data_IF_677461134171
#
_entry.id   IF_677461134171
#
_cell.length_a   1.000
_cell.length_b   1.000
_cell.length_c   1.000
_cell.angle_alpha   90.00
_cell.angle_beta   90.00
_cell.angle_gamma   90.00
#
_symmetry.space_group_name_H-M   'P 1'
#
loop_
_entity.id
_entity.type
_entity.pdbx_description
1 polymer ?
#
# COMPACT_ATOMS: atom_id res chain seq x y z
N UNK A 1 5.09 -13.31 -25.14
CA UNK A 1 4.87 -14.32 -23.43
C UNK A 1 4.50 -13.27 -22.83
N UNK A 2 3.41 -13.40 -22.14
CA UNK A 2 2.61 -12.64 -21.13
C UNK A 2 3.72 -12.15 -20.18
N UNK A 3 2.98 -11.39 -19.43
CA UNK A 3 3.57 -10.33 -18.32
C UNK A 3 3.08 -11.28 -17.32
N UNK A 4 4.07 -11.65 -16.64
CA UNK A 4 4.24 -12.28 -15.15
C UNK A 4 3.82 -10.88 -13.85
N UNK A 5 2.35 -10.76 -13.50
CA UNK A 5 1.85 -9.96 -12.82
C UNK A 5 2.05 -10.68 -11.32
N UNK A 6 3.25 -10.43 -10.60
CA UNK A 6 2.61 -10.43 -9.14
C UNK A 6 2.14 -9.69 -8.11
N UNK A 7 0.84 -10.78 -7.69
CA UNK A 7 -0.19 -9.64 -6.85
C UNK A 7 -0.58 -10.81 -5.36
N UNK A 8 -1.19 -9.72 -4.54
CA UNK A 8 -2.03 -10.31 -3.34
C UNK A 8 -3.32 -10.40 -3.34
N UNK A 9 -3.68 -11.82 -2.81
CA UNK A 9 -5.08 -11.67 -3.42
C UNK A 9 -6.27 -11.53 -2.36
N UNK A 10 -6.31 -9.74 -2.94
CA UNK A 10 -7.21 -8.87 -1.67
C UNK A 10 -7.82 -8.10 -2.86
N UNK A 11 -8.83 -7.37 -2.05
CA UNK A 11 -10.08 -6.17 -2.69
C UNK A 11 -9.74 -5.42 -3.58
N UNK A 12 -8.74 -4.80 -2.95
CA UNK A 12 -7.36 -3.63 -3.77
C UNK A 12 -7.27 -3.93 -5.01
N UNK A 13 -7.31 -5.45 -5.08
CA UNK A 13 -6.53 -6.25 -6.99
C UNK A 13 -7.76 -6.35 -7.45
N UNK A 14 -9.16 -5.55 -7.17
CA UNK A 14 -10.17 -6.38 -7.70
C UNK A 14 -10.06 -5.85 -9.19
N UNK A 15 -9.47 -4.10 -9.76
CA UNK A 15 -9.35 -4.12 -11.73
C UNK A 15 -8.37 -4.84 -11.77
N UNK A 16 -7.19 -5.42 -11.03
CA UNK A 16 -6.23 -6.27 -11.86
C UNK A 16 -7.23 -7.69 -12.35
N UNK A 17 -7.62 -8.29 -10.85
CA UNK A 17 -8.58 -9.15 -11.43
C UNK A 17 -9.42 -9.13 -12.56
N UNK A 18 -10.66 -8.39 -12.55
CA UNK A 18 -10.61 -8.22 -13.94
C UNK A 18 -10.52 -8.03 -15.15
N UNK A 19 -9.02 -7.11 -15.02
CA UNK A 19 -8.21 -7.37 -16.12
C UNK A 19 -8.20 -8.81 -16.77
N UNK A 20 -7.21 -9.48 -15.69
CA UNK A 20 -6.72 -10.65 -16.10
C UNK A 20 -8.37 -11.85 -16.67
N UNK A 21 -9.09 -11.79 -15.91
CA UNK A 21 -10.44 -12.56 -16.29
C UNK A 21 -10.69 -12.14 -17.38
N UNK A 22 -10.83 -10.92 -18.53
CA UNK A 22 -11.21 -10.19 -19.26
C UNK A 22 -10.19 -10.40 -20.54
N UNK A 23 -9.09 -10.63 -20.18
CA UNK A 23 -7.34 -10.86 -20.74
C UNK A 23 -6.90 -12.74 -21.64
N UNK A 24 -7.57 -13.37 -20.48
CA UNK A 24 -7.77 -14.83 -20.42
C UNK A 24 -6.05 -15.52 -20.62
N UNK A 25 -5.14 -14.85 -20.04
CA UNK A 25 -3.46 -15.04 -20.52
C UNK A 25 -3.31 -14.43 -21.60
N UNK A 26 -3.68 -13.52 -22.64
CA UNK A 26 -3.01 -13.00 -23.88
C UNK A 26 -1.67 -12.27 -23.62
N UNK A 27 -2.15 -11.49 -22.70
CA UNK A 27 -1.23 -9.70 -22.45
C UNK A 27 -0.44 -10.31 -20.64
N UNK A 28 -1.42 -10.74 -19.82
CA UNK A 28 -0.67 -11.29 -18.75
C UNK A 28 -1.51 -12.37 -17.82
N UNK A 29 -0.30 -12.93 -17.26
CA UNK A 29 -0.26 -14.04 -16.46
C UNK A 29 -0.30 -13.77 -14.75
N UNK A 30 -1.41 -13.78 -14.77
CA UNK A 30 -1.24 -13.37 -12.59
C UNK A 30 -0.58 -14.60 -11.80
N UNK A 31 0.26 -13.93 -11.11
CA UNK A 31 0.90 -15.08 -9.91
C UNK A 31 1.03 -14.53 -8.51
N UNK A 32 -0.24 -15.55 -8.06
CA UNK A 32 -0.43 -15.13 -6.92
C UNK A 32 0.68 -15.51 -5.71
N UNK A 33 0.60 -14.70 -4.72
CA UNK A 33 1.68 -14.22 -3.83
C UNK A 33 1.38 -14.15 -2.12
N UNK A 34 0.56 -15.55 -2.11
CA UNK A 34 -0.05 -14.97 -0.29
C UNK A 34 0.59 -14.70 1.12
N UNK A 35 1.81 -15.10 0.69
CA UNK A 35 2.65 -14.34 1.90
C UNK A 35 2.83 -13.00 1.54
N UNK A 36 2.46 -11.80 0.64
CA UNK A 36 2.67 -10.60 0.69
C UNK A 36 3.36 -10.08 0.66
N UNK A 37 4.03 -8.89 0.47
CA UNK A 37 5.34 -8.27 -0.78
C UNK A 37 6.50 -8.87 -0.24
N UNK A 38 6.57 -8.78 0.99
CA UNK A 38 8.32 -10.09 0.82
C UNK A 38 8.26 -11.13 -0.04
N UNK A 39 7.17 -11.52 -0.43
CA UNK A 39 7.10 -12.86 -1.57
C UNK A 39 7.32 -12.04 -2.80
N UNK A 40 6.57 -11.01 -3.03
CA UNK A 40 6.71 -10.75 -4.40
C UNK A 40 8.12 -10.28 -4.53
N UNK A 41 8.78 -9.10 -3.59
CA UNK A 41 10.14 -8.76 -4.23
C UNK A 41 10.76 -9.51 -4.19
N UNK A 42 10.78 -11.01 -3.46
CA UNK A 42 12.12 -12.24 -3.78
C UNK A 42 11.43 -12.57 -5.03
N UNK A 43 10.38 -12.86 -5.73
CA UNK A 43 9.67 -13.24 -6.71
C UNK A 43 10.99 -12.19 -7.65
N UNK A 44 10.19 -11.05 -8.00
CA UNK A 44 10.72 -9.90 -8.86
C UNK A 44 12.23 -10.08 -8.86
N UNK A 45 13.23 -10.26 -7.20
CA UNK A 45 14.49 -10.23 -7.61
C UNK A 45 14.78 -11.62 -8.30
N UNK A 46 13.95 -12.93 -8.06
CA UNK A 46 14.37 -14.24 -8.58
C UNK A 46 14.02 -14.78 -10.34
N UNK A 47 13.23 -12.74 -10.78
CA UNK A 47 12.89 -13.56 -12.42
C UNK A 47 11.65 -14.52 -12.42
N UNK A 48 11.18 -14.82 -11.05
CA UNK A 48 9.83 -15.46 -11.72
C UNK A 48 8.74 -14.51 -11.83
N UNK A 49 8.70 -13.51 -11.15
CA UNK A 49 7.61 -12.68 -12.24
C UNK A 49 8.12 -11.13 -12.65
N UNK A 50 7.67 -10.30 -13.69
CA UNK A 50 8.08 -9.24 -14.71
C UNK A 50 7.61 -8.10 -13.94
N UNK A 51 6.33 -8.60 -12.86
CA UNK A 51 5.78 -6.98 -12.38
C UNK A 51 5.34 -7.68 -10.94
N UNK A 52 5.48 -6.29 -10.31
CA UNK A 52 4.47 -7.02 -8.46
C UNK A 52 3.89 -5.62 -8.36
N UNK A 53 2.34 -6.18 -8.19
CA UNK A 53 1.56 -5.27 -7.47
C UNK A 53 1.72 -5.35 -6.01
N UNK A 54 2.08 -4.01 -5.41
CA UNK A 54 2.71 -4.09 -4.02
C UNK A 54 2.52 -3.31 -3.22
N UNK A 55 2.20 -3.12 -1.71
CA UNK A 55 2.22 -2.23 -0.63
C UNK A 55 3.26 -1.01 -1.00
N UNK A 56 3.15 -0.18 -1.01
CA UNK A 56 3.96 1.38 -1.16
C UNK A 56 5.29 1.15 0.40
N UNK A 57 4.95 0.93 1.29
CA UNK A 57 5.60 1.00 2.66
C UNK A 57 6.73 -0.66 2.51
N UNK A 58 6.71 -1.01 1.15
CA UNK A 58 7.38 -2.70 1.49
C UNK A 58 8.36 -2.04 0.05
N UNK A 59 8.16 -0.81 -1.04
CA UNK A 59 8.79 -1.13 -1.96
C UNK A 59 10.00 -0.06 -2.34
N UNK A 60 10.91 0.00 -0.86
CA UNK A 60 11.82 0.42 -0.43
C UNK A 60 12.85 -0.45 0.06
N UNK A 61 14.26 -0.91 -0.25
CA UNK A 61 14.34 -2.44 0.54
C UNK A 61 14.33 -2.19 2.15
N UNK A 62 13.77 -1.32 2.96
CA UNK A 62 13.29 -1.01 3.62
C UNK A 62 12.00 -1.27 4.80
N UNK A 63 10.80 -1.95 3.91
CA UNK A 63 9.98 -2.41 4.41
C UNK A 63 9.95 -3.66 5.39
N UNK A 64 10.99 -3.51 6.46
CA UNK A 64 11.31 -4.66 7.71
C UNK A 64 11.26 -4.06 8.99
N UNK A 65 10.84 -3.71 10.06
CA UNK A 65 10.16 -4.91 10.63
C UNK A 65 9.50 -4.44 11.91
N UNK A 66 8.91 -5.13 12.43
CA UNK A 66 8.79 -5.29 13.98
C UNK A 66 9.43 -4.52 15.29
N UNK A 67 10.81 -4.10 15.00
CA UNK A 67 11.22 -3.20 15.69
C UNK A 67 11.58 -1.29 16.01
N UNK A 68 12.28 -1.09 16.30
CA UNK A 68 12.70 0.02 15.88
C UNK A 68 12.92 0.74 14.01
N UNK A 69 11.95 1.42 13.07
CA UNK A 69 11.42 1.58 12.09
C UNK A 69 9.91 0.60 11.87
N UNK A 70 9.36 0.65 12.55
CA UNK A 70 8.06 -0.06 12.02
C UNK A 70 6.99 0.64 11.59
N UNK A 71 6.08 0.32 11.02
CA UNK A 71 5.00 0.91 10.40
C UNK A 71 4.65 1.46 11.15
N UNK A 72 4.46 0.90 12.73
CA UNK A 72 3.26 2.16 13.80
C UNK A 72 4.44 3.17 14.22
N UNK A 73 5.93 3.35 13.86
CA UNK A 73 6.31 4.41 14.69
C UNK A 73 6.45 5.17 13.38
N UNK A 74 6.45 4.77 12.14
CA UNK A 74 6.83 5.45 10.69
C UNK A 74 5.27 6.55 10.77
N UNK A 75 4.02 5.45 11.26
CA UNK A 75 2.36 6.47 11.18
C UNK A 75 2.96 7.20 12.39
N UNK A 76 3.23 6.81 13.42
CA UNK A 76 3.61 7.82 14.39
C UNK A 76 4.47 9.24 13.87
N UNK A 77 5.22 8.97 13.17
CA UNK A 77 5.79 10.01 12.72
C UNK A 77 5.34 10.78 11.66
N UNK A 78 4.47 10.19 10.58
CA UNK A 78 3.69 10.63 9.89
C UNK A 78 2.37 11.63 10.56
N UNK A 79 1.91 11.20 11.47
CA UNK A 79 0.87 11.82 12.71
C UNK A 79 1.68 13.29 13.31
N UNK A 80 2.28 12.99 13.76
CA UNK A 80 3.42 14.07 14.60
C UNK A 80 3.73 15.22 13.28
N UNK A 81 4.18 14.98 12.01
CA UNK A 81 4.18 15.99 11.20
C UNK A 81 3.30 16.03 10.60
N UNK A 82 1.73 15.55 10.72
CA UNK A 82 0.39 16.57 10.11
C UNK A 82 0.25 17.03 11.23
N UNK A 83 0.18 17.24 12.57
CA UNK A 83 -0.01 17.70 13.58
C UNK A 83 0.84 18.73 14.22
N UNK A 84 1.78 18.92 13.60
CA UNK A 84 3.03 20.04 13.77
C UNK A 84 4.16 19.60 14.84
N UNK A 85 3.49 18.19 15.45
CA UNK A 85 4.54 17.43 16.44
C UNK A 85 5.74 17.91 15.99
N UNK A 86 6.65 18.31 16.96
CA UNK A 86 8.34 18.41 16.65
C UNK A 86 8.78 16.89 17.30
N UNK A 87 9.84 16.01 16.25
CA UNK A 87 10.29 14.55 15.90
C UNK A 87 10.81 14.44 16.76
N UNK A 88 11.57 15.29 18.18
CA UNK A 88 12.45 14.90 18.77
C UNK A 88 11.46 15.05 20.11
N UNK A 89 9.98 15.36 20.39
CA UNK A 89 9.30 15.48 21.53
C UNK A 89 8.75 13.57 21.77
N UNK A 90 8.92 13.11 20.43
CA UNK A 90 8.20 11.70 20.84
C UNK A 90 9.21 10.76 20.82
N UNK A 91 8.70 10.28 21.90
CA UNK A 91 9.85 9.02 22.34
C UNK A 91 8.51 7.57 22.49
N UNK A 92 9.72 6.62 21.67
CA UNK A 92 8.88 5.26 21.36
C UNK A 92 9.39 4.05 22.06
N UNK A 93 8.38 3.38 22.56
CA UNK A 93 8.28 2.08 23.38
C UNK A 93 8.45 0.86 21.87
N UNK A 94 8.83 0.07 22.35
CA UNK A 94 9.20 -1.37 21.89
C UNK A 94 8.28 -2.37 22.65
N UNK A 95 7.15 -2.67 22.31
CA UNK A 95 6.00 -3.66 22.98
C UNK A 95 6.24 -5.17 22.37
N UNK A 96 6.59 -5.77 21.24
CA UNK A 96 6.35 -6.74 21.09
C UNK A 96 5.13 -6.84 20.07
N UNK A 97 4.21 -7.12 20.84
CA UNK A 97 2.52 -7.50 20.41
C UNK A 97 1.87 -6.42 20.69
N UNK A 98 0.38 -6.99 20.47
CA UNK A 98 -0.54 -6.01 20.04
C UNK A 98 -1.08 -6.27 21.61
N UNK A 99 -1.02 -7.38 22.46
CA UNK A 99 -1.11 -7.40 23.87
C UNK A 99 -0.08 -6.58 24.97
N UNK A 100 1.09 -6.47 24.18
CA UNK A 100 1.97 -5.24 25.42
C UNK A 100 1.40 -4.00 24.68
N UNK A 101 0.94 -3.47 23.54
CA UNK A 101 0.59 -2.11 23.34
C UNK A 101 -0.92 -2.02 24.31
N UNK A 102 -1.48 -2.83 24.41
CA UNK A 102 -3.00 -2.83 25.46
C UNK A 102 -2.55 -2.46 26.68
N UNK A 103 -1.55 -3.04 27.41
CA UNK A 103 -1.16 -3.32 28.56
C UNK A 103 -0.45 -2.25 28.89
N UNK A 104 0.26 -1.81 28.07
CA UNK A 104 1.23 -0.14 28.22
C UNK A 104 0.43 0.86 28.11
N UNK A 105 -1.17 1.01 27.37
CA UNK A 105 -1.65 2.29 27.48
C UNK A 105 -2.38 2.35 29.21
N UNK A 106 -3.17 1.16 29.15
CA UNK A 106 -3.31 0.55 30.57
C UNK A 106 -2.92 1.04 31.91
N UNK A 107 -1.36 0.19 32.09
CA UNK A 107 -0.26 0.27 32.81
C UNK A 107 0.05 1.95 33.13
N UNK A 108 -0.07 2.83 32.06
CA UNK A 108 0.61 4.78 31.61
C UNK A 108 1.78 4.27 31.41
N UNK A 109 2.75 3.22 30.94
CA UNK A 109 4.16 3.37 30.52
C UNK A 109 3.95 3.80 29.02
N UNK A 110 2.76 3.78 27.73
CA UNK A 110 2.40 5.05 26.78
C UNK A 110 1.24 5.44 26.75
N UNK A 111 1.39 6.32 26.31
CA UNK A 111 0.33 7.42 26.52
C UNK A 111 -0.74 7.39 24.84
N UNK A 112 -0.42 6.18 23.87
CA UNK A 112 -1.20 5.58 23.13
C UNK A 112 -0.45 4.59 21.88
N UNK A 113 -1.04 3.89 21.19
CA UNK A 113 -0.65 3.11 20.10
C UNK A 113 -1.33 3.25 18.94
N UNK A 114 -0.65 2.82 17.57
CA UNK A 114 -1.42 2.84 16.58
C UNK A 114 -0.84 1.20 16.03
N UNK A 115 -2.41 1.06 15.39
CA UNK A 115 -2.62 -0.42 15.03
C UNK A 115 -3.25 -0.66 13.79
N UNK A 116 -3.32 -1.68 12.84
CA UNK A 116 -4.32 -2.16 11.90
C UNK A 116 -5.80 -1.95 12.70
N UNK A 117 -6.73 -1.11 12.08
CA UNK A 117 -7.70 -1.21 12.91
C UNK A 117 -8.64 -3.15 12.64
N UNK A 118 -8.97 -3.31 11.54
CA UNK A 118 -9.66 -4.18 11.95
C UNK A 118 -8.94 -5.61 12.83
N UNK A 119 -7.60 -5.72 13.01
CA UNK A 119 -7.07 -6.49 13.77
C UNK A 119 -7.03 -5.72 15.65
N UNK A 120 -7.88 -4.35 15.64
CA UNK A 120 -7.93 -3.40 16.91
C UNK A 120 -9.37 -3.46 17.49
N UNK A 121 -10.17 -4.00 16.47
CA UNK A 121 -11.62 -3.62 16.45
C UNK A 121 -11.91 -5.11 17.68
N UNK A 122 -11.86 -6.18 18.09
CA UNK A 122 -11.95 -6.94 18.58
C UNK A 122 -11.57 -6.27 20.01
N UNK A 123 -10.47 -5.46 20.47
CA UNK A 123 -10.28 -5.04 21.60
C UNK A 123 -10.96 -3.90 21.85
N UNK A 124 -11.33 -3.27 21.00
CA UNK A 124 -12.09 -1.90 21.58
C UNK A 124 -13.79 -2.04 21.29
N UNK A 125 -14.18 -3.24 21.30
CA UNK A 125 -15.51 -4.09 21.36
C UNK A 125 -15.67 -4.57 22.61
N UNK A 126 -14.31 -4.93 23.44
CA UNK A 126 -13.99 -5.45 24.72
C UNK A 126 -14.05 -4.23 25.96
N UNK A 127 -13.56 -3.17 25.30
CA UNK A 127 -13.58 -2.00 26.44
C UNK A 127 -12.20 -1.80 26.59
N UNK A 128 -11.33 -2.66 26.31
CA UNK A 128 -10.00 -2.88 26.31
C UNK A 128 -9.27 -1.77 26.17
N UNK A 129 -9.46 -1.02 24.89
CA UNK A 129 -8.92 -0.10 24.62
C UNK A 129 -10.28 1.21 24.28
N UNK A 130 -9.67 2.82 24.28
CA UNK A 130 -10.27 3.49 23.68
C UNK A 130 -9.87 3.56 22.14
N UNK A 131 -10.70 4.04 21.66
CA UNK A 131 -10.18 4.63 19.89
C UNK A 131 -10.10 6.20 20.20
N UNK A 132 -8.77 7.17 19.72
CA UNK A 132 -9.06 8.25 19.95
C UNK A 132 -9.34 8.97 18.19
N UNK A 133 -8.68 7.98 17.29
CA UNK A 133 -8.39 8.63 15.76
C UNK A 133 -7.82 7.18 14.93
N UNK A 134 -7.37 7.97 13.86
CA UNK A 134 -6.81 7.44 12.86
C UNK A 134 -6.12 7.87 12.06
N UNK A 135 -5.46 7.48 11.16
CA UNK A 135 -4.18 8.40 10.32
C UNK A 135 -4.36 7.59 8.98
N UNK A 136 -5.12 7.91 7.92
CA UNK A 136 -4.48 7.67 6.87
C UNK A 136 -3.29 7.74 6.46
N UNK A 137 -2.53 6.83 5.89
CA UNK A 137 -1.20 6.80 5.38
C UNK A 137 -1.28 8.01 4.16
N UNK A 138 -0.22 9.00 4.27
CA UNK A 138 -0.49 9.68 3.37
C UNK A 138 -0.19 9.69 1.76
N UNK A 139 0.27 8.97 1.45
CA UNK A 139 0.93 8.44 0.51
C UNK A 139 -0.28 7.26 -0.31
N UNK A 140 -0.38 6.80 -1.52
CA UNK A 140 -0.61 5.59 -2.00
C UNK A 140 -0.20 4.43 -1.06
N UNK A 141 -1.18 3.66 -1.20
CA UNK A 141 -0.90 2.35 -0.37
C UNK A 141 -0.39 1.43 -1.03
N UNK A 142 -0.55 1.26 -2.09
CA UNK A 142 -0.10 -0.10 -3.65
C UNK A 142 0.29 0.77 -4.44
N UNK A 143 1.77 0.51 -4.95
CA UNK A 143 2.07 0.32 -6.19
C UNK A 143 2.57 -0.51 -6.89
N UNK A 144 2.70 -0.42 -8.44
CA UNK A 144 3.71 -1.27 -9.50
C UNK A 144 4.79 -0.89 -9.45
N UNK A 145 5.49 -2.06 -9.46
CA UNK A 145 7.08 -2.11 -9.80
C UNK A 145 7.44 -3.34 -10.76
N UNK A 146 8.31 -2.93 -11.77
CA UNK A 146 8.90 -3.76 -12.70
C UNK A 146 10.38 -4.07 -12.77
N UNK A 147 10.63 -5.40 -13.51
CA UNK A 147 12.35 -5.35 -13.47
C UNK A 147 12.70 -4.56 -14.70
N UNK A 148 14.01 -3.94 -14.38
CA UNK A 148 14.54 -2.72 -15.31
C UNK A 148 14.49 -3.45 -17.01
N UNK A 149 14.63 -5.35 -17.14
CA UNK A 149 14.55 -6.06 -18.19
C UNK A 149 13.35 -6.02 -18.92
N UNK A 150 12.43 -5.50 -18.43
CA UNK A 150 10.78 -5.88 -18.96
C UNK A 150 10.60 -4.50 -20.27
N UNK A 151 10.23 -5.22 -20.96
CA UNK A 151 10.28 -4.01 -22.48
C UNK A 151 9.10 -3.36 -21.96
N UNK A 152 9.43 -2.10 -22.36
CA UNK A 152 8.98 -0.33 -21.91
C UNK A 152 7.56 -0.71 -22.76
N UNK A 153 7.61 -0.98 -24.03
CA UNK A 153 6.20 -1.07 -24.68
C UNK A 153 5.12 -1.80 -24.28
N UNK A 154 5.19 -2.92 -24.08
CA UNK A 154 4.13 -4.42 -22.57
C UNK A 154 4.16 -3.17 -21.63
N UNK A 155 4.97 -2.95 -20.83
CA UNK A 155 4.69 -2.56 -19.73
C UNK A 155 3.83 -1.07 -19.65
N UNK A 156 3.74 0.01 -20.93
CA UNK A 156 2.89 0.94 -21.13
C UNK A 156 1.53 0.46 -21.86
N UNK A 157 1.46 -0.66 -22.81
CA UNK A 157 0.22 -1.27 -22.66
C UNK A 157 -0.43 -2.07 -21.40
N UNK A 158 -0.08 -2.35 -20.54
CA UNK A 158 -0.59 -2.85 -19.02
C UNK A 158 -1.02 -2.21 -18.61
N UNK A 159 -0.13 -0.98 -17.99
CA UNK A 159 -0.68 0.44 -17.45
C UNK A 159 -1.53 0.65 -18.11
N UNK A 160 -1.97 1.08 -19.35
CA UNK A 160 -2.42 1.90 -20.26
C UNK A 160 -4.63 1.06 -19.75
N UNK A 161 -4.17 -0.39 -20.06
CA UNK A 161 -5.08 -1.14 -19.89
C UNK A 161 -5.53 -1.27 -18.57
N UNK A 162 -4.85 -1.38 -17.38
CA UNK A 162 -4.80 -1.48 -16.11
C UNK A 162 -5.85 -0.14 -15.65
N UNK A 163 -5.49 0.80 -16.18
CA UNK A 163 -6.17 2.54 -15.59
C UNK A 163 -7.09 2.13 -16.89
N UNK A 164 -7.89 1.89 -17.26
CA UNK A 164 -9.05 1.38 -18.36
C UNK A 164 -9.95 0.89 -17.20
N UNK A 165 -9.23 -0.04 -16.57
CA UNK A 165 -10.21 -1.31 -15.70
C UNK A 165 -10.55 -0.36 -14.46
N UNK A 166 -9.27 0.14 -13.52
CA UNK A 166 -9.41 1.12 -12.78
C UNK A 166 -10.17 1.89 -12.69
N UNK A 167 -10.65 3.00 -13.85
CA UNK A 167 -11.71 3.68 -13.84
C UNK A 167 -12.82 3.55 -14.18
N UNK A 168 -12.87 2.05 -14.64
CA UNK A 168 -14.34 1.92 -14.56
C UNK A 168 -14.81 1.14 -13.33
N UNK A 169 -14.20 0.78 -12.52
CA UNK A 169 -13.79 0.01 -11.34
C UNK A 169 -14.60 1.01 -9.86
N UNK A 170 -13.86 2.39 -10.34
CA UNK A 170 -13.37 3.71 -9.99
C UNK A 170 -14.88 4.45 -10.16
N UNK A 171 -15.97 3.98 -10.90
CA UNK A 171 -17.30 4.64 -11.74
C UNK A 171 -17.79 4.52 -10.39
N UNK A 172 -19.00 6.45 -10.47
CA UNK A 172 -19.95 6.02 -9.56
C UNK A 172 -20.94 4.87 -9.43
N UNK A 173 -21.37 4.15 -10.86
CA UNK A 173 -22.26 3.05 -11.21
C UNK A 173 -21.52 1.57 -10.68
N UNK A 174 -20.27 1.06 -11.36
CA UNK A 174 -19.14 -0.05 -10.69
C UNK A 174 -19.44 -0.30 -8.81
N UNK A 175 -19.24 0.95 -8.04
CA UNK A 175 -19.15 1.22 -6.98
C UNK A 175 -20.79 0.96 -5.88
N UNK A 176 -21.29 1.38 -6.74
CA UNK A 176 -22.65 1.27 -6.15
C UNK A 176 -23.62 -0.27 -6.41
N UNK A 177 -22.93 -0.99 -7.49
CA UNK A 177 -23.11 -2.34 -7.77
C UNK A 177 -22.63 -3.37 -8.18
N UNK A 178 -21.59 -3.14 -9.31
CA UNK A 178 -21.09 -4.10 -9.83
C UNK A 178 -19.83 -4.76 -8.73
N UNK A 179 -19.23 -3.91 -8.56
CA UNK A 179 -17.84 -4.27 -7.35
C UNK A 179 -18.51 -4.86 -6.32
N UNK A 180 -20.01 -4.47 -5.57
CA UNK A 180 -20.00 -5.50 -4.66
C UNK A 180 -20.48 -6.71 -4.66
N UNK A 181 -20.82 -7.03 -5.56
CA UNK A 181 -21.28 -8.61 -6.10
C UNK A 181 -19.80 -8.90 -6.32
N UNK A 182 -18.70 -8.65 -7.36
CA UNK A 182 -17.40 -9.52 -7.88
C UNK A 182 -16.75 -9.39 -6.05
N UNK A 183 -16.60 -8.39 -5.51
CA UNK A 183 -16.21 -8.39 -4.37
C UNK A 183 -17.01 -9.86 -3.40
N UNK A 184 -17.99 -9.81 -3.03
CA UNK A 184 -18.54 -10.98 -2.44
C UNK A 184 -18.63 -12.18 -3.08
N UNK A 185 -18.06 -12.14 -4.23
CA UNK A 185 -17.94 -13.84 -4.89
C UNK A 185 -17.13 -14.26 -4.94
N UNK A 186 -15.94 -13.45 -4.54
CA UNK A 186 -14.41 -13.68 -5.05
C UNK A 186 -14.06 -13.57 -3.66
N UNK A 187 -14.01 -13.02 -2.95
CA UNK A 187 -13.52 -12.67 -0.98
C UNK A 187 -13.96 -13.15 -0.69
N UNK A 188 -16.06 -13.33 -0.33
CA UNK A 188 -16.74 -13.57 0.60
C UNK A 188 -16.55 -12.60 1.98
N UNK A 189 -16.34 -11.25 1.77
CA UNK A 189 -17.07 -10.52 2.62
C UNK A 189 -18.32 -10.15 2.75
N UNK A 190 -19.09 -9.44 3.92
CA UNK A 190 -20.11 -9.35 4.11
C UNK A 190 -20.36 -7.99 3.14
N UNK A 191 -21.43 -7.68 2.62
CA UNK A 191 -21.96 -6.62 2.09
C UNK A 191 -21.58 -4.95 2.48
N UNK A 192 -22.12 -5.23 3.48
CA UNK A 192 -22.38 -3.61 4.15
C UNK A 192 -21.12 -3.42 4.80
N UNK A 193 -20.05 -3.94 4.61
CA UNK A 193 -17.98 -4.20 4.89
C UNK A 193 -17.94 -3.71 3.92
N UNK A 194 -18.25 -4.09 2.35
CA UNK A 194 -17.84 -3.89 0.86
C UNK A 194 -18.08 -2.78 0.99
N UNK A 195 -19.24 -1.91 1.30
CA UNK A 195 -20.16 -0.61 1.01
C UNK A 195 -18.71 0.03 1.64
N UNK A 196 -18.82 -0.08 3.08
CA UNK A 196 -18.16 1.04 3.57
C UNK A 196 -16.78 0.94 3.50
N UNK A 197 -16.10 -0.16 2.52
CA UNK A 197 -14.74 -0.04 2.26
C UNK A 197 -14.72 1.08 0.73
N UNK A 198 -15.76 0.43 -0.09
CA UNK A 198 -15.95 1.09 -1.25
C UNK A 198 -16.16 3.00 -0.96
N UNK A 199 -16.77 3.05 -0.24
CA UNK A 199 -16.66 4.84 0.48
C UNK A 199 -15.05 5.43 0.37
N UNK A 200 -14.56 4.58 1.14
CA UNK A 200 -13.04 4.92 1.32
C UNK A 200 -11.66 4.51 0.31
N UNK A 201 -11.93 3.97 0.05
CA UNK A 201 -10.95 3.59 -1.34
C UNK A 201 -10.89 4.34 -2.20
N UNK A 202 -9.20 5.08 -2.47
CA UNK A 202 -9.13 5.67 -3.71
C UNK A 202 -8.47 4.71 -4.98
N UNK A 203 -8.30 5.21 -6.41
CA UNK A 203 -7.77 4.70 -7.17
C UNK A 203 -7.00 5.48 -8.13
N UNK A 204 -5.69 5.68 -8.44
CA UNK A 204 -5.36 6.50 -9.73
C UNK A 204 -6.16 6.37 -10.72
N UNK A 205 -6.79 7.55 -11.48
CA UNK A 205 -6.88 7.51 -12.64
C UNK A 205 -6.04 7.42 -13.58
N UNK A 206 -5.15 7.60 -13.60
CA UNK A 206 -3.84 7.10 -14.90
C UNK A 206 -2.71 6.41 -14.17
N UNK A 207 -2.40 5.18 -14.34
CA UNK A 207 -0.97 4.25 -13.84
C UNK A 207 -0.16 4.48 -14.35
N UNK A 208 0.13 5.53 -15.31
CA UNK A 208 1.29 5.74 -16.14
C UNK A 208 1.42 7.37 -15.30
N UNK A 209 0.50 7.52 -14.10
CA UNK A 209 1.45 9.25 -14.07
C UNK A 209 1.58 8.84 -12.58
N UNK A 210 2.80 9.22 -11.98
CA UNK A 210 3.26 9.52 -10.46
C UNK A 210 3.40 11.07 -10.46
N UNK A 211 2.42 11.44 -8.94
CA UNK A 211 2.33 12.36 -8.34
C UNK A 211 3.90 12.82 -7.96
N UNK A 212 4.55 13.89 -8.29
CA UNK A 212 5.82 13.72 -7.28
C UNK A 212 6.35 14.40 -6.49
N UNK A 213 4.94 15.49 -5.84
CA UNK A 213 4.35 15.51 -4.18
C UNK A 213 4.54 14.79 -3.23
N UNK A 214 3.56 12.99 -3.71
CA UNK A 214 3.36 12.36 -3.16
C UNK A 214 4.57 11.47 -3.05
N UNK A 215 5.57 11.62 -3.75
CA UNK A 215 7.02 11.04 -4.43
C UNK A 215 7.89 11.38 -2.88
N UNK A 216 8.09 13.16 -2.80
CA UNK A 216 8.21 13.51 -1.86
C UNK A 216 8.33 13.67 -0.93
N UNK A 217 7.07 13.88 -0.42
CA UNK A 217 6.75 13.79 0.69
C UNK A 217 6.90 12.09 1.79
N UNK A 218 6.78 11.11 0.64
CA UNK A 218 7.14 9.46 1.35
C UNK A 218 8.53 9.50 1.38
N UNK A 219 9.51 10.16 0.78
CA UNK A 219 11.15 10.44 0.61
C UNK A 219 10.99 10.88 2.37
N UNK A 220 10.76 12.26 2.18
CA UNK A 220 11.32 13.19 3.41
C UNK A 220 10.68 12.97 4.76
N UNK A 221 9.39 11.77 4.76
CA UNK A 221 8.67 11.57 6.35
C UNK A 221 9.31 9.95 6.43
N UNK A 222 10.08 9.57 5.60
CA UNK A 222 10.97 8.17 5.34
C UNK A 222 12.42 9.10 5.90
N UNK A 223 12.75 9.86 5.59
CA UNK A 223 14.20 10.39 6.17
C UNK A 223 14.00 10.63 7.75
N UNK A 224 13.03 11.67 7.74
CA UNK A 224 12.77 12.31 8.48
C UNK A 224 12.22 11.59 10.06
N UNK A 225 11.95 10.14 9.54
CA UNK A 225 11.60 8.60 10.46
C UNK A 225 12.94 7.91 10.79
N UNK A 226 14.14 8.76 10.28
CA UNK A 226 15.04 7.86 10.24
C UNK A 226 15.56 6.63 9.12
N UNK A 227 14.62 6.52 8.44
CA UNK A 227 14.51 4.84 7.77
C UNK A 227 14.96 4.85 6.32
N UNK A 228 15.24 6.21 5.35
CA UNK A 228 16.16 6.49 4.41
C UNK A 228 16.86 7.52 5.04
N UNK A 229 18.36 7.21 4.30
CA UNK A 229 19.08 8.41 3.83
C UNK A 229 19.36 9.32 3.04
N UNK A 230 18.48 10.48 2.92
CA UNK A 230 19.52 11.43 1.85
C UNK A 230 20.83 11.17 0.98
N UNK A 231 21.12 10.81 -0.13
CA UNK A 231 22.56 10.95 -0.85
C UNK A 231 23.19 12.74 -0.80
N UNK A 232 24.18 12.63 -0.51
CA UNK A 232 24.75 13.84 -1.12
C UNK A 232 24.00 14.59 -2.25
N UNK A 233 23.41 15.60 -2.31
CA UNK A 233 22.53 16.53 -2.74
C UNK A 233 21.23 15.84 -3.07
N UNK A 234 20.15 15.55 -2.20
CA UNK A 234 18.93 15.47 -2.14
C UNK A 234 18.72 14.04 -2.75
N UNK A 235 16.77 13.61 -2.70
CA UNK A 235 16.51 12.74 -3.62
C UNK A 235 16.43 13.26 -4.62
N UNK A 236 16.19 12.14 -6.15
CA UNK A 236 16.30 12.63 -7.17
C UNK A 236 14.84 11.60 -7.29
N UNK A 237 13.86 11.75 -8.02
CA UNK A 237 12.57 11.63 -8.26
C UNK A 237 13.37 10.24 -9.55
N UNK A 238 13.54 10.60 -10.27
CA UNK A 238 14.43 10.22 -11.59
C UNK A 238 14.52 8.57 -11.34
N UNK A 239 15.69 8.61 -9.74
CA UNK A 239 15.78 6.82 -9.75
C UNK A 239 15.23 6.54 -9.42
N UNK A 240 13.38 6.83 -9.22
CA UNK A 240 12.41 6.16 -8.59
C UNK A 240 11.58 5.58 -9.57
N UNK A 241 11.56 6.33 -10.76
CA UNK A 241 10.72 5.31 -11.29
C UNK A 241 11.63 6.25 -12.77
N UNK A 242 10.92 4.87 -14.01
CA UNK A 242 11.32 4.63 -15.52
C UNK A 242 10.73 5.89 -16.40
N UNK A 243 11.63 7.36 -16.34
CA UNK A 243 11.01 8.28 -17.21
C UNK A 243 10.29 7.96 -18.53
N UNK A 244 10.77 6.85 -19.31
CA UNK A 244 10.56 5.92 -20.55
C UNK A 244 8.71 5.45 -20.33
N UNK A 245 8.62 5.16 -19.31
CA UNK A 245 7.37 4.36 -19.09
C UNK A 245 6.18 5.68 -18.53
N UNK A 246 6.64 5.92 -17.12
CA UNK A 246 6.01 7.12 -16.72
C UNK A 246 6.13 8.45 -16.57
N UNK A 247 4.99 9.22 -16.40
CA UNK A 247 5.55 10.37 -16.47
C UNK A 247 5.09 11.20 -14.99
N UNK A 248 5.35 12.26 -14.87
CA UNK A 248 5.67 13.11 -13.18
C UNK A 248 4.58 13.94 -13.85
N UNK A 249 3.58 14.23 -12.65
CA UNK A 249 2.55 15.12 -12.58
C UNK A 249 2.87 16.09 -11.08
#
# INVERSE_FOLDING_TARGET
MPLRIGYVREHFSSPLLQFAEADEGRTIALVECPSGTGQLISRLTKDEIDVAMQLCDHTTQLGRISRLGSGSQTMAYVMGFQQGWPSESMNFQVNNDIRGLIDSVNDHSTAAFMWEWFTTKPWLDSGEVRFIGSVPTPWPSWLVAAQPSVNTEALKQFLTTLSSYVRSFDSAESRATKNVNFIKSRFGYGEEDIEAWMKTVGYPQDCLTIPKDVLMNTLSVLENAGVVKSPEGGFTVERFIDPKVVKLA
#
